data_IF_508268845565
#
_entry.id   IF_508268845565
#
_cell.length_a   1.000
_cell.length_b   1.000
_cell.length_c   1.000
_cell.angle_alpha   90.00
_cell.angle_beta   90.00
_cell.angle_gamma   90.00
#
_symmetry.space_group_name_H-M   'P 1'
#
loop_
_entity.id
_entity.type
_entity.pdbx_description
1 polymer ?
#
# COMPACT_ATOMS: atom_id res chain seq x y z
N UNK A 1 21.69 22.64 8.19
CA UNK A 1 21.65 23.02 7.01
C UNK A 1 21.64 21.71 6.18
N UNK A 2 23.01 21.03 5.93
CA UNK A 2 23.13 20.10 4.82
C UNK A 2 22.15 18.53 5.57
N UNK A 3 22.74 18.17 6.95
CA UNK A 3 22.17 16.87 7.41
C UNK A 3 21.03 17.38 8.05
N UNK A 4 20.45 18.50 8.11
CA UNK A 4 18.70 18.89 8.39
C UNK A 4 17.72 18.05 7.20
N UNK A 5 17.98 18.92 6.12
CA UNK A 5 17.81 18.59 5.00
C UNK A 5 17.09 16.73 4.33
N UNK A 6 18.35 16.30 4.99
CA UNK A 6 18.92 14.90 4.74
C UNK A 6 17.79 14.19 6.06
N UNK A 7 17.86 14.56 6.89
CA UNK A 7 16.96 13.54 7.87
C UNK A 7 15.30 14.07 7.74
N UNK A 8 15.24 15.53 6.94
CA UNK A 8 13.81 15.78 6.94
C UNK A 8 13.26 14.91 5.27
N UNK A 9 13.88 14.44 4.69
CA UNK A 9 13.67 14.19 3.67
C UNK A 9 13.66 12.30 4.26
N UNK A 10 14.37 11.88 4.45
CA UNK A 10 14.25 10.47 4.98
C UNK A 10 13.28 10.43 6.08
N UNK A 11 12.62 11.17 6.96
CA UNK A 11 11.42 11.02 7.78
C UNK A 11 10.13 11.47 6.98
N UNK A 12 10.21 11.92 6.33
CA UNK A 12 8.80 12.47 5.09
C UNK A 12 8.95 10.59 4.51
N UNK A 13 10.23 10.02 3.63
CA UNK A 13 9.68 8.98 3.20
C UNK A 13 9.33 7.49 3.46
N UNK A 14 9.90 7.63 5.02
CA UNK A 14 9.46 6.65 6.32
C UNK A 14 8.07 7.07 6.59
N UNK A 15 7.60 8.21 6.59
CA UNK A 15 6.17 8.31 7.18
C UNK A 15 5.27 8.32 5.76
N UNK A 16 5.89 8.52 4.73
CA UNK A 16 4.77 7.88 3.24
C UNK A 16 4.69 6.74 3.60
N UNK A 17 5.61 5.55 3.18
CA UNK A 17 5.72 4.65 3.86
C UNK A 17 4.76 3.68 4.57
N UNK A 18 4.93 4.23 5.94
CA UNK A 18 3.94 3.60 7.01
C UNK A 18 3.07 4.29 6.54
N UNK A 19 2.50 5.49 6.06
CA UNK A 19 0.58 5.87 5.82
C UNK A 19 0.43 5.01 4.01
N UNK A 20 1.47 4.46 3.68
CA UNK A 20 1.55 3.46 2.26
C UNK A 20 0.58 1.74 3.00
N UNK A 21 1.31 1.16 3.56
CA UNK A 21 1.43 -0.10 4.61
C UNK A 21 0.22 0.22 5.42
N UNK A 22 -0.28 1.05 5.71
CA UNK A 22 -1.87 0.99 6.75
C UNK A 22 -3.10 1.62 5.78
N UNK A 23 -2.73 2.06 4.61
CA UNK A 23 -3.43 2.18 3.30
C UNK A 23 -3.77 0.83 2.72
N UNK A 24 -2.81 0.12 2.18
CA UNK A 24 -2.63 -1.14 2.01
C UNK A 24 -3.53 -2.13 2.93
N UNK A 25 -3.56 -2.11 4.18
CA UNK A 25 -4.44 -2.92 5.03
C UNK A 25 -6.24 -2.34 4.93
N UNK A 26 -5.86 -0.89 4.72
CA UNK A 26 -7.20 -0.87 4.74
C UNK A 26 -8.02 -1.22 3.04
N UNK A 27 -7.25 -1.13 1.97
CA UNK A 27 -7.70 -1.58 0.70
C UNK A 27 -8.12 -3.24 1.13
N UNK A 28 -7.00 -3.56 2.11
CA UNK A 28 -7.62 -5.26 1.50
C UNK A 28 -8.12 -5.63 2.54
N UNK A 29 -8.60 -4.80 3.45
CA UNK A 29 -10.41 -5.15 4.47
C UNK A 29 -11.28 -4.85 3.79
N UNK A 30 -11.38 -3.79 2.96
CA UNK A 30 -12.58 -3.11 2.42
C UNK A 30 -12.83 -4.50 0.90
N UNK A 31 -11.74 -4.99 0.46
CA UNK A 31 -11.92 -5.42 -0.93
C UNK A 31 -12.49 -7.03 -0.10
N UNK A 32 -12.03 -7.24 1.13
CA UNK A 32 -13.11 -8.50 1.91
C UNK A 32 -13.86 -8.27 2.30
N UNK A 33 -14.46 -6.92 2.65
CA UNK A 33 -15.83 -6.75 3.01
C UNK A 33 -16.67 -6.73 1.70
N UNK A 34 -16.36 -6.54 0.41
CA UNK A 34 -16.70 -6.41 -0.35
C UNK A 34 -16.99 -8.26 -1.14
N UNK A 35 -16.47 -8.94 -1.12
CA UNK A 35 -16.04 -10.13 -1.75
C UNK A 35 -17.25 -10.95 -0.86
N UNK A 36 -17.86 -11.97 -1.36
CA UNK A 36 -18.84 -12.68 0.08
C UNK A 36 -18.40 -13.90 -0.05
N UNK A 37 -16.95 -13.97 0.31
CA UNK A 37 -15.98 -15.18 0.71
C UNK A 37 -14.83 -14.46 1.32
N UNK A 38 -14.23 -14.87 2.58
CA UNK A 38 -12.64 -14.73 2.99
C UNK A 38 -11.55 -15.17 1.90
N UNK A 39 -11.25 -13.65 1.70
CA UNK A 39 -10.14 -13.72 0.37
C UNK A 39 -9.00 -14.19 1.21
N UNK A 40 -8.43 -14.24 2.59
CA UNK A 40 -7.01 -14.73 3.34
C UNK A 40 -7.18 -16.57 3.44
N UNK A 41 -8.11 -16.85 3.65
CA UNK A 41 -8.53 -18.13 3.02
C UNK A 41 -8.38 -18.73 1.58
N UNK A 42 -8.97 -17.66 0.66
CA UNK A 42 -8.81 -18.70 -0.52
C UNK A 42 -7.51 -18.24 -0.92
N UNK A 43 -6.64 -17.21 -0.49
CA UNK A 43 -5.35 -17.38 -0.82
C UNK A 43 -4.44 -18.38 -0.52
N UNK A 44 -4.72 -18.50 0.76
CA UNK A 44 -3.79 -19.79 1.86
C UNK A 44 -4.18 -20.98 1.21
N UNK A 45 -5.61 -21.29 0.03
CA UNK A 45 -5.72 -22.59 -1.21
C UNK A 45 -5.32 -22.52 -1.83
N UNK A 46 -4.33 -21.16 -2.39
CA UNK A 46 -3.87 -21.35 -3.27
C UNK A 46 -4.68 -20.81 -4.29
N UNK A 47 -5.40 -20.37 -4.82
CA UNK A 47 -6.40 -19.57 -5.28
C UNK A 47 -5.60 -18.26 -5.95
N UNK A 48 -5.39 -18.64 -7.30
CA UNK A 48 -4.58 -17.93 -8.42
C UNK A 48 -5.31 -16.56 -8.74
N UNK A 49 -6.88 -16.64 -8.63
CA UNK A 49 -7.57 -15.41 -9.01
C UNK A 49 -7.52 -14.54 -8.25
N UNK A 50 -7.67 -15.25 -6.75
CA UNK A 50 -7.34 -14.05 -5.89
C UNK A 50 -6.39 -13.60 -5.51
N UNK A 51 -4.58 -14.29 -5.66
CA UNK A 51 -4.16 -13.72 -5.65
C UNK A 51 -3.48 -12.88 -7.04
N UNK A 52 -3.82 -12.59 -7.89
CA UNK A 52 -4.18 -11.63 -9.05
C UNK A 52 -4.92 -10.31 -8.38
N UNK A 53 -6.00 -10.93 -8.13
CA UNK A 53 -6.42 -9.15 -7.52
C UNK A 53 -5.56 -8.60 -6.45
N UNK A 54 -5.53 -9.23 -5.52
CA UNK A 54 -4.72 -8.80 -4.37
C UNK A 54 -3.46 -8.09 -4.55
N UNK A 55 -2.52 -9.27 -5.53
CA UNK A 55 -1.65 -8.44 -6.43
C UNK A 55 -1.61 -7.22 -6.85
N UNK A 56 -2.42 -6.92 -7.91
CA UNK A 56 -2.79 -6.01 -8.97
C UNK A 56 -3.30 -4.58 -7.85
N UNK A 57 -4.23 -5.20 -6.93
CA UNK A 57 -4.43 -4.32 -6.01
C UNK A 57 -3.60 -3.64 -5.17
N UNK A 58 -2.33 -3.93 -4.65
CA UNK A 58 -1.42 -3.74 -3.91
C UNK A 58 -0.33 -3.01 -5.05
N UNK A 59 -0.25 -3.20 -5.71
CA UNK A 59 0.27 -2.52 -7.06
C UNK A 59 -0.26 -1.18 -7.57
N UNK A 60 -1.70 -1.34 -7.77
CA UNK A 60 -2.40 0.11 -7.71
C UNK A 60 -1.90 1.08 -6.84
N UNK A 61 -2.20 0.78 -5.00
CA UNK A 61 -2.19 1.75 -4.58
C UNK A 61 -0.53 2.18 -4.24
N UNK A 62 0.18 1.38 -4.29
CA UNK A 62 1.80 1.62 -4.37
C UNK A 62 1.66 2.01 -5.21
N UNK A 63 1.85 2.56 -6.18
CA UNK A 63 1.50 3.61 -7.36
C UNK A 63 0.94 4.74 -7.40
N UNK A 64 -0.40 4.55 -6.73
CA UNK A 64 -0.97 5.90 -6.56
C UNK A 64 -0.63 6.55 -5.16
N UNK A 65 0.15 6.27 -4.02
CA UNK A 65 0.46 6.66 -2.61
C UNK A 65 1.89 7.13 -3.14
N UNK A 66 2.63 6.58 -3.71
CA UNK A 66 3.73 6.51 -3.88
C UNK A 66 4.13 7.98 -5.05
N UNK A 67 3.03 8.38 -5.78
CA UNK A 67 2.81 9.86 -6.58
C UNK A 67 2.34 10.50 -5.57
N UNK A 68 1.29 10.23 -4.70
CA UNK A 68 1.16 11.47 -3.92
C UNK A 68 2.08 12.19 -3.28
N UNK A 69 2.97 10.72 -2.39
CA UNK A 69 4.18 11.17 -1.50
C UNK A 69 5.20 12.05 -2.57
N UNK A 70 5.37 11.35 -3.41
CA UNK A 70 6.48 12.02 -4.19
C UNK A 70 5.81 13.63 -4.56
N UNK A 71 4.92 13.77 -4.94
CA UNK A 71 4.29 15.43 -5.77
C UNK A 71 4.49 16.10 -4.31
N UNK A 72 4.25 15.61 -3.25
CA UNK A 72 4.36 16.64 -1.90
C UNK A 72 5.70 17.12 -1.59
N UNK A 73 6.42 16.45 -2.08
CA UNK A 73 8.18 16.83 -2.33
C UNK A 73 8.21 17.88 -2.79
N UNK A 74 7.93 18.62 -4.13
CA UNK A 74 7.97 19.41 -5.11
C UNK A 74 7.34 20.64 -5.16
#
# INVERSE_FOLDING_TARGET
MEIEIVVANFSYAVLGALVTIVLMMLGYKVLDWLTPFDTSTQLGKNNVAVGIVVGAMFVGLGIAVGLVVGLGLN
#
